data_IF_055314005877
#
_entry.id   IF_055314005877
#
_cell.length_a   1.000
_cell.length_b   1.000
_cell.length_c   1.000
_cell.angle_alpha   90.00
_cell.angle_beta   90.00
_cell.angle_gamma   90.00
#
_symmetry.space_group_name_H-M   'P 1'
#
loop_
_entity.id
_entity.type
_entity.pdbx_description
1 polymer ?
#
# COMPACT_ATOMS: atom_id res chain seq x y z
N UNK A 1 -41.71 -26.21 -14.21
CA UNK A 1 -40.07 -26.62 -13.77
C UNK A 1 -38.89 -25.47 -14.13
N UNK A 2 -39.34 -24.00 -13.55
CA UNK A 2 -37.65 -23.54 -13.21
C UNK A 2 -36.93 -24.03 -12.34
N UNK A 3 -35.70 -24.31 -13.25
CA UNK A 3 -34.50 -24.53 -12.75
C UNK A 3 -34.08 -23.18 -11.67
N UNK A 4 -33.88 -23.66 -11.23
CA UNK A 4 -32.68 -22.33 -10.34
C UNK A 4 -31.51 -22.55 -9.94
N UNK A 5 -31.35 -21.19 -11.09
CA UNK A 5 -29.47 -21.09 -10.89
C UNK A 5 -28.96 -20.65 -9.75
N UNK A 6 -28.23 -21.24 -9.06
CA UNK A 6 -27.87 -21.28 -7.60
C UNK A 6 -26.38 -19.99 -8.12
N UNK A 7 -26.23 -19.02 -7.22
CA UNK A 7 -25.53 -17.98 -7.28
C UNK A 7 -24.04 -18.69 -6.98
N UNK A 8 -23.60 -18.26 -8.08
CA UNK A 8 -21.86 -19.13 -7.16
C UNK A 8 -21.50 -18.67 -5.86
N UNK A 9 -21.05 -19.19 -5.26
CA UNK A 9 -20.68 -19.59 -3.87
C UNK A 9 -19.35 -18.50 -3.52
N UNK A 10 -18.91 -17.70 -3.14
CA UNK A 10 -17.92 -16.75 -2.93
C UNK A 10 -16.47 -16.88 -2.92
N UNK A 11 -15.93 -18.53 -2.81
CA UNK A 11 -15.02 -19.24 -3.37
C UNK A 11 -14.57 -18.78 -5.24
N UNK A 12 -15.54 -19.19 -5.91
CA UNK A 12 -15.43 -18.83 -7.34
C UNK A 12 -15.14 -17.42 -7.78
N UNK A 13 -15.59 -16.51 -7.09
CA UNK A 13 -15.51 -14.73 -7.13
C UNK A 13 -14.16 -14.49 -7.20
N UNK A 14 -12.98 -15.14 -6.14
CA UNK A 14 -11.85 -14.92 -5.83
C UNK A 14 -11.56 -15.36 -6.94
N UNK A 15 -11.38 -16.30 -7.95
CA UNK A 15 -10.69 -17.08 -9.06
C UNK A 15 -10.94 -15.96 -9.51
N UNK A 16 -12.16 -15.53 -10.00
CA UNK A 16 -12.13 -14.11 -11.09
C UNK A 16 -10.78 -13.17 -10.86
N UNK A 17 -10.65 -12.85 -9.59
CA UNK A 17 -9.93 -11.90 -9.59
C UNK A 17 -8.60 -12.23 -8.83
N UNK A 18 -8.23 -13.18 -9.08
CA UNK A 18 -7.10 -13.87 -8.95
C UNK A 18 -6.44 -14.19 -10.43
N UNK A 19 -7.17 -14.49 -11.11
CA UNK A 19 -6.94 -14.76 -12.67
C UNK A 19 -6.52 -12.94 -13.45
N UNK A 20 -6.72 -12.05 -13.28
CA UNK A 20 -6.70 -11.02 -12.75
C UNK A 20 -5.71 -10.58 -12.07
N UNK A 21 -4.52 -11.21 -11.69
CA UNK A 21 -3.70 -10.57 -10.99
C UNK A 21 -4.01 -9.79 -9.83
N UNK A 22 -5.36 -9.50 -9.45
CA UNK A 22 -5.65 -7.99 -8.78
C UNK A 22 -4.75 -8.01 -7.03
N UNK A 23 -3.81 -7.06 -7.02
CA UNK A 23 -3.80 -6.87 -5.32
C UNK A 23 -4.88 -5.80 -4.88
N UNK A 24 -5.75 -6.15 -4.25
CA UNK A 24 -6.44 -4.72 -3.31
C UNK A 24 -6.37 -4.25 -2.00
N UNK A 25 -5.66 -3.14 -2.34
CA UNK A 25 -5.34 -2.14 -1.21
C UNK A 25 -5.98 -0.94 -2.01
N UNK A 26 -6.48 0.10 -0.95
CA UNK A 26 -7.57 1.10 -0.99
C UNK A 26 -7.70 1.73 -2.22
N UNK A 27 -8.73 1.77 -2.77
CA UNK A 27 -9.11 2.58 -4.06
C UNK A 27 -9.68 3.78 -3.51
N UNK A 28 -8.79 5.09 -3.68
CA UNK A 28 -9.44 6.60 -3.65
C UNK A 28 -10.17 6.56 -4.73
N UNK A 29 -11.04 7.87 -4.51
CA UNK A 29 -11.72 9.21 -5.16
C UNK A 29 -13.61 8.75 -5.36
N UNK A 30 -13.81 9.93 -5.67
CA UNK A 30 -15.10 10.56 -6.03
C UNK A 30 -15.30 10.65 -7.47
N UNK A 31 -16.28 9.80 -8.11
CA UNK A 31 -16.63 9.99 -9.54
C UNK A 31 -17.35 11.20 -10.08
N UNK A 32 -16.62 11.92 -10.31
CA UNK A 32 -18.05 12.76 -11.37
C UNK A 32 -18.31 11.83 -12.87
N UNK A 33 -19.54 11.33 -12.70
CA UNK A 33 -20.19 10.64 -13.50
C UNK A 33 -19.85 10.44 -14.89
N UNK A 34 -19.24 10.18 -15.46
CA UNK A 34 -19.11 9.83 -16.95
C UNK A 34 -19.11 8.20 -17.43
N UNK A 35 -20.45 7.87 -18.01
CA UNK A 35 -20.66 6.10 -18.21
C UNK A 35 -19.92 5.87 -19.25
N UNK A 36 -18.46 6.26 -19.39
CA UNK A 36 -18.07 5.73 -20.66
C UNK A 36 -16.67 5.08 -20.41
N UNK A 37 -16.37 5.03 -18.89
CA UNK A 37 -14.91 4.52 -18.29
C UNK A 37 -15.36 3.26 -18.15
N UNK A 38 -15.90 2.59 -18.27
CA UNK A 38 -16.55 1.10 -17.84
C UNK A 38 -15.61 0.20 -19.31
N UNK A 39 -16.33 0.69 -20.35
CA UNK A 39 -15.45 0.26 -21.61
C UNK A 39 -14.33 -0.32 -22.10
N UNK A 40 -13.79 0.11 -21.24
CA UNK A 40 -11.77 0.31 -21.52
C UNK A 40 -11.32 -0.97 -20.48
N UNK A 41 -11.44 -1.29 -19.73
CA UNK A 41 -11.25 -2.63 -19.08
C UNK A 41 -11.51 -3.91 -19.92
N UNK A 42 -12.30 -3.81 -21.02
CA UNK A 42 -12.95 -4.70 -21.90
C UNK A 42 -12.00 -4.85 -23.09
N UNK A 43 -11.00 -4.21 -23.37
CA UNK A 43 -10.76 -4.92 -24.61
C UNK A 43 -9.53 -4.88 -25.04
N UNK A 44 -8.81 -5.33 -23.59
CA UNK A 44 -7.39 -6.14 -23.20
C UNK A 44 -7.39 -7.38 -23.72
N UNK A 45 -9.03 -8.37 -22.58
CA UNK A 45 -8.38 -9.62 -22.37
C UNK A 45 -9.79 -10.60 -23.49
N UNK A 46 -10.11 -9.51 -24.55
CA UNK A 46 -11.09 -10.74 -25.34
C UNK A 46 -12.17 -11.10 -24.88
N UNK A 47 -12.44 -11.06 -23.42
CA UNK A 47 -13.70 -12.11 -22.66
C UNK A 47 -14.36 -11.43 -22.57
N UNK A 48 -16.15 -12.36 -23.42
CA UNK A 48 -17.33 -11.70 -23.43
C UNK A 48 -17.51 -11.84 -22.01
N UNK A 49 -18.00 -10.60 -21.59
CA UNK A 49 -18.84 -10.98 -20.24
C UNK A 49 -20.42 -11.32 -20.55
N UNK A 50 -20.37 -12.63 -19.62
CA UNK A 50 -21.54 -12.65 -18.66
C UNK A 50 -22.09 -12.10 -17.82
N UNK A 51 -23.00 -10.97 -17.77
CA UNK A 51 -23.42 -10.34 -17.00
C UNK A 51 -23.35 -10.54 -15.37
N UNK A 52 -22.12 -10.55 -14.65
CA UNK A 52 -21.40 -10.21 -13.29
C UNK A 52 -20.86 -8.73 -12.78
N UNK A 53 -20.84 -7.81 -13.58
CA UNK A 53 -20.38 -6.90 -13.03
C UNK A 53 -20.72 -6.25 -11.81
N UNK A 54 -22.04 -5.98 -11.54
CA UNK A 54 -22.61 -5.71 -9.98
C UNK A 54 -22.14 -6.38 -8.93
N UNK A 55 -21.52 -7.77 -8.80
CA UNK A 55 -21.27 -8.37 -8.00
C UNK A 55 -19.48 -7.97 -7.33
N UNK A 56 -18.36 -7.27 -7.91
CA UNK A 56 -17.08 -7.27 -7.58
C UNK A 56 -17.49 -5.41 -6.54
N UNK A 57 -18.53 -5.17 -7.31
CA UNK A 57 -18.83 -4.21 -5.51
C UNK A 57 -19.78 -4.51 -4.44
N UNK A 58 -20.47 -5.69 -5.08
CA UNK A 58 -21.11 -6.10 -4.01
C UNK A 58 -20.11 -6.88 -2.79
N UNK A 59 -19.20 -7.12 -3.51
CA UNK A 59 -17.91 -7.80 -2.65
C UNK A 59 -17.30 -7.02 -1.68
N UNK A 60 -16.91 -5.74 -2.87
CA UNK A 60 -16.18 -5.01 -1.69
C UNK A 60 -16.78 -4.52 -0.76
N UNK A 61 -17.81 -3.95 -1.02
CA UNK A 61 -18.99 -3.59 -0.33
C UNK A 61 -19.36 -4.21 1.21
N UNK A 62 -19.42 -6.08 0.80
CA UNK A 62 -19.67 -6.81 2.00
C UNK A 62 -18.67 -7.01 2.45
N UNK A 63 -17.43 -7.04 2.53
CA UNK A 63 -16.15 -7.02 3.15
C UNK A 63 -16.07 -5.75 4.06
N UNK A 64 -16.50 -4.57 3.17
CA UNK A 64 -16.27 -3.58 3.90
C UNK A 64 -17.57 -3.56 5.23
N UNK A 65 -18.35 -3.97 5.04
CA UNK A 65 -19.89 -4.34 5.60
C UNK A 65 -19.58 -4.69 6.92
N UNK A 66 -18.49 -5.72 6.86
CA UNK A 66 -18.26 -6.64 8.51
C UNK A 66 -17.17 -6.17 9.40
N UNK A 67 -16.44 -4.74 8.77
CA UNK A 67 -15.55 -4.34 9.19
C UNK A 67 -15.15 -3.06 9.36
N UNK A 68 -15.03 -2.37 10.57
CA UNK A 68 -13.72 -1.07 10.25
C UNK A 68 -14.50 0.16 11.49
N UNK A 69 -15.95 0.50 11.44
CA UNK A 69 -16.48 1.44 11.94
C UNK A 69 -17.90 1.46 12.57
N UNK A 70 -18.25 0.68 13.57
CA UNK A 70 -19.54 0.85 14.09
C UNK A 70 -20.09 1.72 14.99
N UNK A 71 -19.40 2.80 14.46
CA UNK A 71 -19.61 4.04 15.65
C UNK A 71 -20.75 4.52 15.88
N UNK A 72 -20.65 5.69 16.80
CA UNK A 72 -21.71 6.37 17.77
C UNK A 72 -21.94 7.01 16.31
N UNK A 73 -23.99 6.88 16.47
CA UNK A 73 -24.29 8.10 15.82
C UNK A 73 -24.41 9.28 15.37
N UNK A 74 -24.01 10.22 14.19
CA UNK A 74 -24.03 10.97 14.08
C UNK A 74 -22.55 11.45 13.39
N UNK A 75 -21.18 10.11 13.87
CA UNK A 75 -19.96 10.67 13.67
C UNK A 75 -19.64 10.06 12.39
N UNK A 76 -20.73 9.45 11.43
CA UNK A 76 -20.26 8.86 9.99
C UNK A 76 -20.50 9.88 9.13
N UNK A 77 -19.52 9.88 8.53
CA UNK A 77 -19.13 11.12 6.96
C UNK A 77 -20.29 10.66 6.15
N UNK A 78 -20.76 11.55 6.05
CA UNK A 78 -21.73 12.27 4.71
C UNK A 78 -23.18 12.62 4.94
N UNK A 79 -23.98 12.47 4.40
CA UNK A 79 -25.43 13.11 4.68
C UNK A 79 -25.56 15.07 5.18
N UNK A 80 -24.32 15.77 5.28
CA UNK A 80 -24.77 17.10 5.63
C UNK A 80 -24.59 16.97 6.82
N UNK A 81 -23.56 15.87 7.64
CA UNK A 81 -23.14 16.22 8.95
C UNK A 81 -22.05 17.06 8.83
N UNK A 82 -21.67 17.66 10.28
CA UNK A 82 -20.90 18.30 10.30
C UNK A 82 -20.29 17.90 12.03
N UNK A 83 -20.51 16.69 12.31
CA UNK A 83 -20.12 16.86 13.83
C UNK A 83 -18.63 15.84 13.23
N UNK A 84 -17.80 16.28 14.16
CA UNK A 84 -16.25 15.35 13.91
C UNK A 84 -15.82 15.47 15.61
N UNK A 85 -15.18 13.90 15.68
CA UNK A 85 -14.63 13.91 17.22
C UNK A 85 -13.85 15.07 17.95
N UNK A 86 -14.55 15.75 19.37
CA UNK A 86 -13.37 16.68 19.55
C UNK A 86 -11.46 16.17 19.87
N UNK A 87 -11.14 14.96 19.60
CA UNK A 87 -10.04 14.79 19.70
C UNK A 87 -9.18 15.14 17.32
N UNK A 88 -10.21 14.92 16.74
CA UNK A 88 -9.68 15.42 15.97
C UNK A 88 -10.36 17.03 15.37
N UNK A 89 -11.09 17.34 15.98
CA UNK A 89 -11.54 19.04 16.13
C UNK A 89 -10.39 19.41 16.70
N UNK A 90 -9.59 19.37 17.79
CA UNK A 90 -8.76 19.89 18.19
C UNK A 90 -7.44 20.31 17.20
N UNK A 91 -7.72 19.29 16.37
CA UNK A 91 -6.24 19.21 15.41
C UNK A 91 -6.46 20.11 14.22
N UNK A 92 -7.82 20.46 14.14
CA UNK A 92 -8.06 21.24 12.76
C UNK A 92 -7.86 22.78 13.07
N UNK A 93 -7.84 23.80 12.20
CA UNK A 93 -7.72 25.01 11.91
C UNK A 93 -8.08 25.71 12.92
N UNK A 94 -7.29 26.76 14.21
CA UNK A 94 -8.19 27.20 15.36
C UNK A 94 -9.54 28.11 14.82
N UNK A 95 -9.84 27.88 15.73
CA UNK A 95 -11.71 28.62 15.05
C UNK A 95 -12.61 28.29 13.91
N UNK A 96 -11.88 27.08 13.13
CA UNK A 96 -12.46 27.15 12.24
C UNK A 96 -13.66 27.10 12.03
N UNK A 97 -14.62 26.28 11.74
CA UNK A 97 -15.61 26.08 11.64
C UNK A 97 -16.47 24.31 10.27
N UNK A 98 -16.87 23.40 11.21
CA UNK A 98 -16.92 22.90 10.15
C UNK A 98 -18.22 22.61 9.27
N UNK A 99 -18.25 22.41 8.12
CA UNK A 99 -18.98 22.87 7.07
C UNK A 99 -19.30 21.63 6.48
N UNK A 100 -19.05 20.60 6.56
CA UNK A 100 -19.68 18.86 6.23
C UNK A 100 -18.87 17.96 6.43
N UNK A 101 -19.01 16.79 7.02
CA UNK A 101 -18.27 16.06 6.46
C UNK A 101 -19.16 14.79 5.28
N UNK A 102 -17.68 14.36 4.55
CA UNK A 102 -18.73 13.16 3.42
C UNK A 102 -17.82 11.79 3.39
N UNK A 103 -18.55 11.20 3.18
CA UNK A 103 -17.81 9.52 2.84
C UNK A 103 -16.89 9.63 1.82
N UNK A 104 -15.69 9.68 1.53
CA UNK A 104 -14.45 9.65 0.93
C UNK A 104 -13.66 8.36 0.44
N UNK A 105 -13.43 7.98 -0.66
CA UNK A 105 -12.81 6.67 -1.10
C UNK A 105 -13.08 5.29 -0.47
N UNK A 106 -12.59 4.29 -0.64
CA UNK A 106 -12.97 2.77 -0.22
C UNK A 106 -11.85 2.23 0.00
N UNK A 107 -11.34 1.56 1.40
CA UNK A 107 -10.84 1.24 2.27
C UNK A 107 -11.04 -0.33 2.81
N UNK A 108 -10.28 -1.37 2.64
CA UNK A 108 -10.67 -2.87 2.84
C UNK A 108 -10.42 -2.89 4.39
N UNK A 109 -9.74 -1.66 5.60
CA UNK A 109 -9.21 -1.50 6.73
C UNK A 109 -9.73 -0.27 7.65
N UNK A 110 -10.42 0.45 6.60
CA UNK A 110 -10.84 1.71 7.54
C UNK A 110 -11.63 2.51 6.91
N UNK A 111 -12.48 3.16 7.67
CA UNK A 111 -13.63 4.49 7.42
C UNK A 111 -12.81 5.25 6.78
N UNK A 112 -13.20 5.69 5.66
CA UNK A 112 -12.05 6.93 4.97
C UNK A 112 -13.44 8.03 4.73
N UNK A 113 -13.08 9.64 4.95
CA UNK A 113 -13.92 10.46 5.05
C UNK A 113 -12.80 11.79 4.41
N UNK A 114 -13.51 13.14 4.18
CA UNK A 114 -13.40 14.14 3.88
C UNK A 114 -14.44 15.14 4.93
N UNK A 115 -13.51 15.75 5.79
CA UNK A 115 -14.11 17.68 6.22
C UNK A 115 -13.81 18.14 5.39
N UNK A 116 -14.89 19.45 5.55
CA UNK A 116 -14.96 20.50 5.01
C UNK A 116 -14.73 21.92 6.06
N UNK A 117 -13.81 22.19 6.07
CA UNK A 117 -14.12 23.32 6.99
C UNK A 117 -13.66 25.19 6.64
N UNK A 118 -14.94 25.98 7.20
CA UNK A 118 -14.45 27.70 7.17
C UNK A 118 -13.44 28.00 7.98
N UNK A 119 -12.68 28.46 7.44
CA UNK A 119 -11.41 29.19 8.11
C UNK A 119 -12.22 30.24 9.24
N UNK A 120 -11.40 31.05 9.79
CA UNK A 120 -11.96 32.36 10.67
C UNK A 120 -12.05 34.14 9.43
N UNK A 121 -11.30 33.46 8.13
CA UNK A 121 -11.54 34.53 7.38
C UNK A 121 -12.34 34.35 6.03
N UNK A 122 -13.17 33.03 6.10
CA UNK A 122 -14.21 32.77 5.37
C UNK A 122 -13.74 31.98 4.13
N UNK A 123 -12.40 31.31 4.27
CA UNK A 123 -11.52 30.59 3.32
C UNK A 123 -12.16 29.09 3.23
N UNK A 124 -12.80 28.24 2.36
CA UNK A 124 -12.71 27.12 2.97
C UNK A 124 -11.64 26.44 2.48
N UNK A 125 -11.27 25.00 3.40
CA UNK A 125 -10.63 24.57 3.78
C UNK A 125 -10.83 22.47 3.88
N UNK A 126 -10.24 21.92 3.15
CA UNK A 126 -10.84 20.36 2.86
C UNK A 126 -9.00 19.20 3.96
N UNK A 127 -9.62 18.87 4.59
CA UNK A 127 -8.81 17.57 5.07
C UNK A 127 -9.65 16.16 5.16
N UNK A 128 -8.99 14.87 4.54
CA UNK A 128 -8.78 13.96 4.38
C UNK A 128 -8.69 12.99 5.80
N UNK A 129 -9.33 12.13 6.58
CA UNK A 129 -9.53 11.65 7.05
C UNK A 129 -9.28 9.91 7.29
N UNK A 130 -8.80 9.16 7.87
CA UNK A 130 -9.41 7.44 7.90
C UNK A 130 -9.62 7.28 9.24
N UNK A 131 -10.57 6.38 9.65
CA UNK A 131 -10.93 5.82 10.78
C UNK A 131 -10.64 4.67 10.91
N UNK A 132 -10.33 4.01 12.45
CA UNK A 132 -10.00 2.29 12.13
C UNK A 132 -10.36 2.13 13.38
N UNK A 133 -11.18 1.19 13.97
CA UNK A 133 -11.36 0.68 15.09
C UNK A 133 -10.19 -0.57 15.59
N UNK A 134 -10.39 -0.76 16.65
CA UNK A 134 -9.89 -1.57 17.56
C UNK A 134 -8.53 -1.44 17.81
N UNK A 135 -7.47 -2.17 18.62
CA UNK A 135 -6.56 -2.06 18.88
C UNK A 135 -5.28 -1.37 17.92
N UNK A 136 -5.30 -2.58 16.81
CA UNK A 136 -4.18 -2.88 16.14
C UNK A 136 -4.48 -0.94 15.23
N UNK A 137 -5.52 -0.61 15.25
CA UNK A 137 -5.96 0.28 13.76
C UNK A 137 -4.70 1.82 15.02
N UNK A 138 -4.68 1.50 16.25
CA UNK A 138 -3.83 2.79 16.63
C UNK A 138 -2.52 3.02 16.07
N UNK A 139 -1.55 1.53 15.68
CA UNK A 139 -0.91 1.56 15.28
C UNK A 139 -0.43 1.66 13.98
N UNK A 140 -1.48 1.11 13.06
CA UNK A 140 -2.04 1.51 11.63
C UNK A 140 -1.40 2.83 11.34
N UNK A 141 -2.56 3.63 12.02
CA UNK A 141 -2.76 5.18 11.97
C UNK A 141 -1.38 6.08 12.39
N UNK A 142 -0.59 5.38 13.25
CA UNK A 142 0.61 6.35 13.72
C UNK A 142 1.92 5.57 12.56
N UNK A 143 1.92 4.59 12.31
CA UNK A 143 2.74 4.15 11.60
C UNK A 143 2.35 4.80 9.75
N UNK A 144 1.28 5.35 9.56
CA UNK A 144 1.06 5.99 8.56
C UNK A 144 1.13 7.51 8.42
N UNK A 145 1.03 8.12 9.72
CA UNK A 145 1.30 9.00 9.96
C UNK A 145 3.12 9.75 10.35
N UNK A 146 3.70 8.82 10.52
CA UNK A 146 5.49 8.95 10.24
C UNK A 146 5.82 8.76 9.63
N UNK A 147 5.36 7.86 8.44
CA UNK A 147 5.92 7.43 7.05
C UNK A 147 5.51 8.74 6.37
N UNK A 148 4.38 9.30 6.34
CA UNK A 148 3.82 10.18 5.35
C UNK A 148 4.30 11.92 5.70
N UNK A 149 5.09 12.19 7.12
CA UNK A 149 5.57 13.01 7.73
C UNK A 149 7.33 12.90 7.50
N UNK A 150 7.48 11.77 7.34
CA UNK A 150 9.35 11.68 6.82
C UNK A 150 9.07 11.74 5.24
N UNK A 151 8.27 11.19 4.26
CA UNK A 151 8.25 11.81 3.32
C UNK A 151 8.03 13.05 3.14
N UNK A 152 6.87 13.82 3.72
CA UNK A 152 6.45 15.38 3.26
C UNK A 152 7.78 16.49 4.06
N UNK A 153 8.39 15.48 4.75
CA UNK A 153 9.56 16.41 5.46
C UNK A 153 10.60 16.96 4.26
N UNK A 154 10.78 15.29 3.68
CA UNK A 154 11.80 15.78 2.80
C UNK A 154 11.62 16.12 1.44
N UNK A 155 10.07 15.81 1.39
CA UNK A 155 9.50 16.22 -0.40
C UNK A 155 8.22 16.68 -0.20
N UNK A 156 7.69 17.84 0.07
CA UNK A 156 6.70 18.58 0.74
C UNK A 156 5.21 18.76 -0.34
N UNK A 157 6.00 18.65 -1.76
CA UNK A 157 4.59 18.55 -2.46
C UNK A 157 4.53 16.93 -3.25
N UNK A 158 5.42 16.62 -2.60
CA UNK A 158 5.16 14.69 -3.50
C UNK A 158 4.31 13.84 -2.31
N UNK A 159 3.60 14.19 -1.30
CA UNK A 159 2.94 13.31 -0.35
C UNK A 159 2.01 14.56 0.31
N UNK A 160 0.41 14.64 0.72
CA UNK A 160 -0.43 15.06 1.32
C UNK A 160 0.36 15.27 2.58
N UNK A 161 -0.14 16.71 2.88
CA UNK A 161 0.89 16.86 4.33
C UNK A 161 0.11 16.19 5.74
N UNK A 162 0.69 15.54 6.56
CA UNK A 162 -0.18 14.56 7.74
C UNK A 162 -0.06 15.78 8.58
N UNK A 163 -1.43 15.69 9.38
CA UNK A 163 -1.87 17.12 9.95
C UNK A 163 -1.63 16.22 11.34
N UNK A 164 -2.30 15.28 11.71
CA UNK A 164 -2.27 14.52 12.93
C UNK A 164 -2.88 13.06 12.83
N UNK A 165 -2.53 12.27 13.98
CA UNK A 165 -2.87 11.00 14.29
C UNK A 165 -3.33 10.45 15.44
N UNK A 166 -3.99 10.28 16.14
CA UNK A 166 -5.10 10.39 17.03
C UNK A 166 -5.88 8.79 18.01
N UNK A 167 -6.34 8.95 19.19
CA UNK A 167 -7.30 8.14 19.81
C UNK A 167 -8.67 9.34 19.74
N UNK A 168 -10.04 8.88 19.14
CA UNK A 168 -11.20 9.38 19.37
C UNK A 168 -11.81 9.56 20.67
N UNK A 169 -12.03 10.21 21.29
CA UNK A 169 -12.86 10.46 22.63
C UNK A 169 -14.19 10.31 22.79
N UNK A 170 -14.78 10.76 21.91
CA UNK A 170 -16.19 9.46 21.76
C UNK A 170 -16.76 8.62 21.73
N UNK A 171 -15.28 7.56 20.94
CA UNK A 171 -15.81 6.14 20.48
C UNK A 171 -14.48 5.81 20.87
N UNK A 172 -14.97 4.79 22.19
CA UNK A 172 -13.70 4.19 22.36
C UNK A 172 -12.71 3.25 21.72
N UNK A 173 -11.59 3.09 21.94
CA UNK A 173 -10.59 2.02 20.66
C UNK A 173 -10.94 2.23 19.38
N UNK A 174 -10.85 3.75 18.98
CA UNK A 174 -11.07 4.17 17.53
C UNK A 174 -9.60 5.37 17.03
N UNK A 175 -9.41 5.34 16.29
CA UNK A 175 -8.59 5.98 16.24
C UNK A 175 -8.33 6.38 14.80
N UNK A 176 -7.89 7.44 14.27
CA UNK A 176 -7.85 8.24 13.13
C UNK A 176 -6.45 8.70 12.85
N UNK A 177 -6.61 9.06 11.16
CA UNK A 177 -4.87 9.71 10.33
C UNK A 177 -5.67 11.02 9.96
N UNK A 178 -4.98 11.76 10.08
CA UNK A 178 -5.21 13.35 9.77
C UNK A 178 -4.68 14.00 8.76
N UNK A 179 -4.98 14.11 7.26
CA UNK A 179 -3.81 15.04 6.04
C UNK A 179 -4.82 15.88 5.38
N UNK A 180 -4.39 16.65 5.07
CA UNK A 180 -4.68 17.75 4.06
C UNK A 180 -5.34 17.22 2.61
N UNK A 181 -6.58 17.53 2.30
CA UNK A 181 -7.49 16.52 1.51
C UNK A 181 -6.70 16.98 -0.01
N UNK A 182 -6.03 16.34 -1.01
CA UNK A 182 -5.99 16.65 -2.46
C UNK A 182 -6.88 16.01 -3.54
N UNK A 183 -7.26 17.07 -4.34
CA UNK A 183 -8.04 16.73 -5.65
C UNK A 183 -7.25 16.05 -6.15
N UNK A 184 -7.26 14.83 -7.07
CA UNK A 184 -6.77 13.97 -7.67
C UNK A 184 -7.19 13.56 -9.28
N UNK A 185 -6.59 13.67 -10.25
CA UNK A 185 -6.94 12.45 -11.65
C UNK A 185 -6.36 11.30 -11.25
N UNK A 186 -7.01 10.51 -11.88
CA UNK A 186 -7.32 8.75 -11.77
C UNK A 186 -6.28 8.61 -13.23
N UNK A 187 -5.43 8.76 -13.77
CA UNK A 187 -4.20 8.37 -14.56
C UNK A 187 -3.01 8.08 -14.01
N UNK A 188 -2.56 7.53 -14.74
CA UNK A 188 -1.18 6.78 -14.56
C UNK A 188 -0.19 8.22 -14.84
N UNK A 189 0.66 8.48 -13.41
CA UNK A 189 1.42 9.72 -13.49
C UNK A 189 2.65 9.83 -15.09
N UNK A 190 2.72 10.67 -15.60
CA UNK A 190 3.85 11.15 -16.51
C UNK A 190 4.80 9.82 -15.99
N UNK A 191 5.80 9.13 -16.76
CA UNK A 191 6.93 8.08 -16.51
C UNK A 191 8.25 9.10 -15.88
N UNK A 192 8.69 10.33 -16.69
CA UNK A 192 9.33 11.33 -16.34
C UNK A 192 9.16 12.08 -14.94
N UNK A 193 8.05 12.70 -15.07
CA UNK A 193 7.49 13.91 -13.86
C UNK A 193 7.76 12.67 -12.36
N UNK A 194 7.43 11.62 -12.30
CA UNK A 194 6.96 10.17 -11.31
C UNK A 194 8.41 9.71 -10.81
N UNK A 195 9.15 9.64 -12.07
CA UNK A 195 10.67 8.47 -11.58
C UNK A 195 11.23 9.58 -11.25
N UNK A 196 11.70 10.80 -11.64
CA UNK A 196 12.47 11.46 -11.30
C UNK A 196 12.62 11.91 -9.64
N UNK A 197 11.12 12.22 -9.08
CA UNK A 197 10.62 12.45 -7.84
C UNK A 197 10.94 11.13 -7.07
N UNK A 198 10.58 10.09 -7.39
CA UNK A 198 10.93 8.91 -6.88
C UNK A 198 12.67 8.64 -6.66
N UNK A 199 13.48 8.84 -7.29
CA UNK A 199 14.79 8.93 -7.79
C UNK A 199 15.22 10.13 -6.75
N UNK A 200 14.45 11.47 -6.76
CA UNK A 200 15.25 12.47 -5.93
C UNK A 200 14.53 11.86 -4.00
N UNK A 201 13.24 11.18 -4.34
CA UNK A 201 13.28 10.97 -2.78
C UNK A 201 14.52 9.56 -2.49
N UNK A 202 14.47 8.46 -3.22
CA UNK A 202 15.20 7.38 -2.69
C UNK A 202 17.11 8.05 -2.58
N UNK A 203 17.42 9.33 -3.56
CA UNK A 203 19.07 9.69 -3.54
C UNK A 203 18.96 10.33 -2.23
N UNK A 204 17.85 11.52 -2.10
CA UNK A 204 18.28 12.72 -1.01
C UNK A 204 18.00 12.06 0.64
N UNK A 205 16.82 10.87 0.39
CA UNK A 205 16.74 10.53 2.09
C UNK A 205 18.39 10.47 2.92
N UNK A 206 18.11 10.41 4.49
CA UNK A 206 19.20 10.07 4.58
C UNK A 206 18.58 9.10 6.08
N UNK A 207 19.03 8.29 6.67
CA UNK A 207 18.45 7.39 7.70
C UNK A 207 19.43 7.77 8.45
N UNK A 208 18.57 8.28 9.50
CA UNK A 208 18.76 9.12 11.14
C UNK A 208 20.62 8.49 11.52
N UNK A 209 20.31 7.42 11.39
CA UNK A 209 21.57 6.59 12.40
C UNK A 209 22.18 5.70 11.26
N UNK A 210 22.52 6.46 9.81
CA UNK A 210 22.66 5.01 8.75
C UNK A 210 22.61 3.92 8.47
N UNK A 211 21.73 3.21 9.13
CA UNK A 211 21.24 1.64 9.49
C UNK A 211 19.75 1.89 8.49
N UNK A 212 18.77 -0.02 8.22
CA UNK A 212 18.20 -0.06 7.47
C UNK A 212 16.86 -0.42 8.40
N UNK A 213 15.57 -0.28 8.03
CA UNK A 213 14.81 -0.02 8.77
C UNK A 213 14.12 1.62 9.40
N UNK A 214 13.18 1.53 10.53
CA UNK A 214 12.58 2.56 11.20
C UNK A 214 12.17 2.62 12.37
N UNK A 215 12.03 3.82 12.60
CA UNK A 215 11.97 4.37 14.42
C UNK A 215 10.40 3.53 14.81
N UNK A 216 9.93 2.80 13.96
CA UNK A 216 8.40 2.16 14.55
C UNK A 216 8.48 1.02 13.90
N UNK A 217 7.68 0.19 14.39
CA UNK A 217 6.60 -0.99 13.28
C UNK A 217 5.67 -0.21 12.52
N UNK A 218 5.81 -0.19 11.27
CA UNK A 218 4.56 0.09 10.03
C UNK A 218 3.78 -0.66 9.82
N UNK A 219 2.67 -0.65 8.80
CA UNK A 219 1.98 -1.56 8.32
C UNK A 219 1.58 -1.52 6.86
N UNK A 220 1.63 -2.49 6.56
CA UNK A 220 1.16 -2.89 5.16
C UNK A 220 -0.03 -3.59 5.06
N UNK A 221 -1.12 -3.23 4.69
CA UNK A 221 -2.86 -3.77 4.80
C UNK A 221 -2.69 -3.37 6.19
N UNK A 222 -3.39 -4.46 6.96
CA UNK A 222 -3.21 -4.91 8.49
C UNK A 222 -1.88 -5.77 8.73
N UNK A 223 -1.07 -5.76 8.49
CA UNK A 223 0.10 -6.60 8.88
C UNK A 223 0.80 -6.04 8.96
N UNK A 224 2.06 -6.54 10.48
CA UNK A 224 2.91 -5.21 10.46
C UNK A 224 3.88 -5.58 9.86
N UNK A 225 4.93 -4.37 10.28
CA UNK A 225 6.47 -4.27 8.90
C UNK A 225 7.85 -4.26 10.27
N UNK A 226 7.41 -5.23 10.72
CA UNK A 226 9.25 -5.11 12.13
C UNK A 226 10.37 -4.39 11.38
N UNK A 227 10.25 -3.07 11.80
CA UNK A 227 11.30 -2.54 10.83
C UNK A 227 12.12 -2.07 11.91
N UNK A 228 12.99 -2.77 12.88
CA UNK A 228 14.27 -2.82 13.93
C UNK A 228 15.44 -2.62 13.22
N UNK A 229 16.29 -1.59 13.25
CA UNK A 229 17.78 -1.33 12.59
C UNK A 229 18.41 -2.09 12.60
N UNK A 230 19.10 -2.33 11.46
CA UNK A 230 19.93 -3.35 11.19
C UNK A 230 21.20 -2.18 10.07
N UNK A 231 22.60 -2.85 10.02
CA UNK A 231 23.44 -2.28 9.52
C UNK A 231 23.57 -2.94 8.22
N UNK A 232 23.08 -3.84 8.10
CA UNK A 232 23.22 -4.88 6.83
C UNK A 232 21.85 -4.79 6.13
N UNK A 233 21.72 -4.90 4.69
CA UNK A 233 20.54 -4.99 3.98
C UNK A 233 20.22 -6.42 3.60
N UNK A 234 20.82 -7.44 3.77
CA UNK A 234 21.09 -8.77 3.95
C UNK A 234 20.23 -9.18 5.00
N UNK A 235 20.53 -8.86 6.37
CA UNK A 235 20.02 -9.39 7.56
C UNK A 235 18.63 -8.53 7.82
N UNK A 236 18.67 -7.21 7.33
CA UNK A 236 17.11 -6.96 7.30
C UNK A 236 16.36 -7.55 6.41
N UNK A 237 17.08 -7.81 5.19
CA UNK A 237 15.63 -8.11 4.30
C UNK A 237 15.40 -9.65 5.08
N UNK A 238 16.45 -10.61 5.65
CA UNK A 238 16.38 -11.56 5.68
C UNK A 238 15.04 -11.70 7.05
N UNK A 239 15.12 -10.84 7.60
CA UNK A 239 14.41 -10.72 9.09
C UNK A 239 13.00 -10.09 8.84
N UNK A 240 12.72 -9.24 7.69
CA UNK A 240 11.52 -8.93 6.86
C UNK A 240 10.73 -10.04 6.51
N UNK A 241 11.44 -11.01 5.74
CA UNK A 241 10.41 -12.23 4.61
C UNK A 241 10.79 -13.04 5.84
N UNK A 242 11.14 -13.37 6.69
CA UNK A 242 10.88 -14.42 8.06
C UNK A 242 9.77 -14.06 8.49
N UNK A 243 9.64 -12.93 8.93
CA UNK A 243 8.52 -12.55 9.48
C UNK A 243 6.88 -12.19 8.84
N UNK A 244 7.26 -12.09 7.47
CA UNK A 244 6.54 -12.07 6.25
C UNK A 244 5.44 -14.00 6.16
N UNK A 245 6.86 -15.19 5.69
CA UNK A 245 6.45 -16.22 5.94
C UNK A 245 5.67 -16.37 7.27
N UNK A 246 5.93 -16.05 8.34
CA UNK A 246 5.46 -16.49 9.53
C UNK A 246 4.09 -15.84 9.58
N UNK A 247 3.80 -14.74 9.18
CA UNK A 247 2.34 -14.40 8.95
C UNK A 247 1.89 -14.76 8.33
N UNK A 248 1.86 -15.57 7.12
CA UNK A 248 1.40 -16.07 6.17
C UNK A 248 1.22 -17.57 6.88
N UNK A 249 1.94 -18.73 7.25
CA UNK A 249 1.63 -19.49 8.06
C UNK A 249 0.63 -19.46 9.09
N UNK A 250 1.14 -18.64 10.12
CA UNK A 250 -0.14 -17.79 10.99
C UNK A 250 -1.53 -18.15 10.43
N UNK A 251 -1.44 -17.23 8.87
CA UNK A 251 -2.81 -17.20 8.42
C UNK A 251 -3.18 -17.99 8.02
N UNK A 252 -2.77 -19.12 7.13
CA UNK A 252 -3.26 -20.27 5.85
C UNK A 252 -2.43 -21.56 6.72
N UNK A 253 -1.83 -21.60 7.43
CA UNK A 253 -1.42 -23.05 8.71
C UNK A 253 0.06 -23.51 7.53
N UNK A 254 0.44 -24.58 8.73
CA UNK A 254 1.79 -25.31 7.87
C UNK A 254 1.59 -26.05 6.07
N UNK A 255 3.15 -25.89 5.43
CA UNK A 255 2.94 -25.88 3.97
C UNK A 255 4.16 -27.23 3.99
N UNK A 256 3.78 -28.21 3.49
CA UNK A 256 5.39 -29.27 3.76
C UNK A 256 6.38 -28.92 2.91
N UNK A 257 6.18 -28.10 1.59
CA UNK A 257 7.29 -27.47 0.98
C UNK A 257 7.51 -26.21 1.69
N UNK A 258 7.23 -25.51 2.56
CA UNK A 258 7.59 -24.26 3.10
C UNK A 258 9.40 -25.06 3.82
N UNK A 259 8.94 -26.51 4.06
CA UNK A 259 9.89 -26.91 4.98
C UNK A 259 11.52 -27.55 4.06
N UNK A 260 11.14 -27.37 2.78
CA UNK A 260 12.63 -27.71 1.42
C UNK A 260 12.73 -26.02 1.18
N UNK A 261 11.56 -25.07 0.93
CA UNK A 261 11.77 -23.98 -0.04
C UNK A 261 13.00 -22.94 0.92
N UNK A 262 12.20 -22.94 1.98
CA UNK A 262 12.62 -21.51 2.78
C UNK A 262 13.98 -22.50 3.44
N UNK A 263 14.35 -23.36 3.76
CA UNK A 263 16.04 -23.58 4.32
C UNK A 263 16.60 -22.84 3.02
N UNK A 264 16.70 -23.11 1.93
CA UNK A 264 17.29 -22.76 0.55
C UNK A 264 17.01 -21.48 0.28
N UNK A 265 15.99 -20.82 0.60
CA UNK A 265 15.82 -19.17 0.45
C UNK A 265 16.60 -18.28 1.27
N UNK A 266 16.90 -19.00 2.39
CA UNK A 266 17.75 -18.33 3.57
C UNK A 266 19.02 -18.62 3.46
N UNK A 267 19.76 -19.92 3.20
CA UNK A 267 20.93 -20.24 3.12
C UNK A 267 21.85 -19.78 1.95
N UNK A 268 20.71 -19.93 0.59
CA UNK A 268 21.36 -19.65 -0.59
C UNK A 268 21.04 -18.17 -1.49
N UNK A 269 19.76 -18.63 -1.43
CA UNK A 269 19.50 -17.30 -2.58
C UNK A 269 19.48 -16.14 -2.15
N UNK A 270 19.21 -15.78 -0.91
CA UNK A 270 19.38 -14.11 0.00
C UNK A 270 20.66 -13.83 0.02
N UNK A 271 22.02 -14.44 0.34
CA UNK A 271 23.06 -14.58 0.11
C UNK A 271 23.55 -14.23 -1.26
N UNK A 272 23.28 -14.92 -1.84
CA UNK A 272 23.51 -15.15 -3.34
C UNK A 272 23.77 -13.82 -3.76
N UNK A 273 22.00 -13.25 -3.72
CA UNK A 273 21.73 -12.00 -4.48
C UNK A 273 21.65 -10.68 -3.46
N UNK A 274 22.09 -10.64 -1.96
CA UNK A 274 22.23 -9.32 -1.16
C UNK A 274 23.59 -9.30 -1.09
N UNK A 275 24.08 -10.29 -0.74
CA UNK A 275 25.61 -10.17 -0.04
C UNK A 275 26.26 -9.26 -1.06
N UNK A 276 26.82 -9.54 -2.04
CA UNK A 276 26.94 -8.64 -3.38
C UNK A 276 26.86 -7.24 -3.14
N UNK A 277 25.96 -6.95 -3.28
CA UNK A 277 25.79 -5.78 -3.01
C UNK A 277 26.67 -4.60 -1.71
N UNK A 278 27.22 -5.65 -0.78
CA UNK A 278 28.01 -5.07 0.04
C UNK A 278 29.18 -5.64 0.52
N UNK A 279 29.74 -5.92 -0.41
CA UNK A 279 30.94 -6.68 -0.22
C UNK A 279 31.92 -6.40 -1.57
N UNK A 280 32.99 -6.19 -1.43
CA UNK A 280 34.05 -6.57 -2.62
C UNK A 280 34.13 -4.61 -2.88
N UNK A 281 34.12 -4.32 -1.75
CA UNK A 281 33.87 -2.41 -1.98
C UNK A 281 33.05 -1.41 -2.33
N UNK A 282 31.94 -2.23 -2.15
CA UNK A 282 30.29 -2.31 -2.54
C UNK A 282 29.99 -1.72 -1.25
N UNK A 283 29.03 -1.13 -1.46
CA UNK A 283 27.89 -0.49 0.06
C UNK A 283 26.22 -0.16 -0.59
N UNK A 284 25.64 -0.33 0.48
CA UNK A 284 24.15 -0.26 -0.35
C UNK A 284 23.55 1.23 0.78
N UNK A 285 22.98 2.09 -0.20
CA UNK A 285 22.83 3.28 0.80
C UNK A 285 21.81 3.01 1.46
N UNK A 286 21.37 2.83 3.06
CA UNK A 286 19.63 2.91 3.22
C UNK A 286 18.57 4.34 2.47
N UNK A 287 18.30 3.73 1.75
CA UNK A 287 16.84 4.84 1.19
C UNK A 287 15.54 4.76 1.52
N UNK A 288 15.27 5.74 2.26
CA UNK A 288 13.87 5.57 2.17
C UNK A 288 12.95 5.44 1.33
N UNK A 289 11.95 4.16 1.72
CA UNK A 289 11.27 3.42 0.35
C UNK A 289 9.86 4.11 1.13
N UNK A 290 8.60 4.18 0.13
CA UNK A 290 7.21 4.10 0.50
C UNK A 290 6.71 2.81 1.19
N UNK A 291 7.52 1.92 0.33
CA UNK A 291 6.98 0.61 1.40
C UNK A 291 6.04 -0.12 0.41
N UNK A 292 4.70 0.40 -0.01
CA UNK A 292 3.79 0.27 -0.90
C UNK A 292 3.31 0.78 -1.70
N UNK A 293 4.37 0.81 -2.55
CA UNK A 293 4.22 1.88 -3.63
C UNK A 293 3.72 1.53 -5.08
N UNK A 294 2.41 1.22 -5.47
CA UNK A 294 2.12 0.80 -6.67
C UNK A 294 0.88 1.51 -7.35
N UNK A 295 0.56 1.57 -8.30
CA UNK A 295 -0.47 2.83 -8.99
C UNK A 295 -1.58 3.49 -8.11
N UNK A 296 -2.28 2.82 -7.71
CA UNK A 296 -3.22 3.17 -6.81
C UNK A 296 -2.92 3.61 -5.34
N UNK A 297 -1.31 3.93 -4.78
CA UNK A 297 -1.33 4.67 -4.22
C UNK A 297 0.14 5.67 -4.62
N UNK A 298 -1.10 6.20 -6.06
CA UNK A 298 -0.29 7.25 -6.33
C UNK A 298 -0.93 8.46 -7.26
N UNK A 299 -1.42 9.74 -7.61
CA UNK A 299 -2.49 10.30 -8.21
C UNK A 299 -1.30 11.23 -9.22
N UNK A 300 -2.31 12.38 -9.83
CA UNK A 300 -2.06 13.70 -10.18
C UNK A 300 -2.92 14.72 -9.09
N UNK A 301 -2.02 15.38 -8.83
CA UNK A 301 -2.75 16.70 -7.93
C UNK A 301 -3.33 17.85 -9.15
N UNK A 302 -4.34 18.22 -8.93
CA UNK A 302 -5.23 18.68 -10.06
C UNK A 302 -4.93 20.05 -9.47
N UNK A 303 -4.18 20.39 -8.95
CA UNK A 303 -3.63 21.93 -8.82
C UNK A 303 -2.57 22.03 -9.27
N UNK A 304 -1.67 21.47 -8.55
CA UNK A 304 0.20 21.59 -9.76
C UNK A 304 0.26 20.41 -11.02
N UNK A 305 -0.64 19.44 -11.02
CA UNK A 305 -0.37 19.08 -12.49
C UNK A 305 1.01 17.81 -12.06
N UNK A 306 1.04 17.62 -10.80
CA UNK A 306 2.08 17.15 -10.43
C UNK A 306 1.75 15.72 -9.45
N UNK A 307 2.95 15.05 -9.85
CA UNK A 307 2.42 13.46 -9.06
C UNK A 307 2.35 13.24 -7.22
N UNK A 308 1.53 12.71 -6.59
CA UNK A 308 1.54 12.22 -5.71
C UNK A 308 1.49 10.98 -5.06
N UNK A 309 2.20 10.52 -4.10
CA UNK A 309 2.42 9.57 -3.25
C UNK A 309 1.54 9.16 -1.80
N UNK A 310 0.89 8.32 -1.66
CA UNK A 310 -0.09 8.45 -0.17
C UNK A 310 -0.39 7.03 -0.01
N UNK A 311 -0.74 6.61 1.19
CA UNK A 311 -0.75 5.37 2.12
C UNK A 311 0.49 4.44 2.65
N UNK A 312 1.68 5.68 2.49
CA UNK A 312 3.08 4.95 3.55
C UNK A 312 2.97 4.01 4.26
N UNK A 313 3.94 2.90 3.88
CA UNK A 313 4.53 2.30 5.10
C UNK A 313 5.92 2.02 5.17
N UNK A 314 6.47 3.36 5.39
CA UNK A 314 7.63 3.54 5.03
C UNK A 314 8.72 2.82 5.72
N UNK A 315 10.40 2.82 5.65
CA UNK A 315 11.41 1.96 6.42
C UNK A 315 12.67 2.24 5.32
N UNK A 316 13.72 2.97 6.01
CA UNK A 316 15.09 2.61 5.60
C UNK A 316 15.29 1.09 4.52
N UNK A 317 15.51 1.31 3.09
CA UNK A 317 16.22 0.02 2.48
C UNK A 317 17.19 0.23 1.28
N UNK A 318 17.20 -0.99 0.85
CA UNK A 318 17.74 -0.89 -0.53
C UNK A 318 16.47 -0.49 -1.35
N UNK A 319 17.05 0.50 -1.98
CA UNK A 319 15.81 1.59 -3.32
C UNK A 319 15.18 0.46 -4.14
N UNK A 320 16.20 -0.47 -4.44
CA UNK A 320 15.31 -1.95 -5.87
C UNK A 320 14.32 -2.38 -5.38
N UNK A 321 14.03 -2.25 -3.56
CA UNK A 321 13.08 -2.97 -2.47
C UNK A 321 11.52 -2.51 -3.38
N UNK A 322 11.26 -1.01 -4.19
CA UNK A 322 10.12 -0.54 -4.25
C UNK A 322 9.76 -1.34 -5.62
N UNK A 323 10.61 -1.88 -6.20
CA UNK A 323 9.65 -2.16 -7.76
C UNK A 323 9.55 -3.67 -7.39
N UNK A 324 9.74 -4.43 -6.47
CA UNK A 324 9.41 -5.68 -6.14
C UNK A 324 7.78 -5.47 -6.25
N UNK A 325 7.30 -4.73 -5.70
CA UNK A 325 5.79 -4.04 -5.90
C UNK A 325 5.45 -4.55 -7.12
N UNK A 326 6.38 -3.54 -8.20
CA UNK A 326 6.21 -3.47 -9.65
C UNK A 326 5.89 -4.60 -10.57
N UNK A 327 7.02 -5.91 -10.17
CA UNK A 327 6.66 -6.99 -10.57
C UNK A 327 5.10 -7.71 -11.21
N UNK A 328 4.65 -8.00 -10.52
CA UNK A 328 3.10 -8.05 -10.94
C UNK A 328 2.22 -7.20 -11.80
N UNK A 329 2.02 -7.73 -13.23
CA UNK A 329 1.27 -6.61 -14.36
C UNK A 329 0.32 -6.02 -13.43
N UNK A 330 -0.63 -6.39 -12.54
CA UNK A 330 -1.73 -5.40 -12.06
C UNK A 330 -1.21 -4.38 -10.96
N UNK A 331 -0.31 -4.48 -10.89
CA UNK A 331 0.40 -3.14 -9.85
C UNK A 331 0.91 -1.91 -10.81
N UNK A 332 0.75 -1.98 -12.12
CA UNK A 332 0.90 -1.54 -12.95
C UNK A 332 2.97 -0.67 -12.90
N UNK A 333 3.08 -0.17 -13.52
CA UNK A 333 4.61 0.87 -13.61
C UNK A 333 5.67 -0.39 -13.88
N UNK A 334 5.07 -0.51 -15.12
CA UNK A 334 6.05 -1.75 -15.87
C UNK A 334 7.32 -1.49 -16.16
N UNK A 335 7.70 -2.01 -17.35
CA UNK A 335 9.26 -1.76 -17.87
C UNK A 335 9.57 -0.43 -18.04
N UNK A 336 8.34 0.37 -18.87
CA UNK A 336 9.16 2.28 -19.20
C UNK A 336 9.56 3.07 -17.47
N UNK A 337 8.48 2.76 -16.53
CA UNK A 337 8.49 3.47 -15.51
C UNK A 337 9.90 2.83 -14.62
N UNK A 338 9.97 1.82 -14.72
CA UNK A 338 11.90 1.26 -14.42
C UNK A 338 12.56 1.46 -14.89
N UNK A 339 12.44 1.66 -16.39
CA UNK A 339 14.15 2.21 -17.49
C UNK A 339 14.02 4.06 -17.30
N UNK A 340 12.92 4.63 -17.10
CA UNK A 340 13.03 5.79 -16.52
C UNK A 340 13.43 6.31 -15.39
N UNK A 341 13.31 5.53 -14.46
CA UNK A 341 13.85 5.46 -12.66
C UNK A 341 15.16 5.59 -13.51
N UNK A 342 16.07 4.49 -13.99
CA UNK A 342 16.81 4.06 -14.26
C UNK A 342 17.91 5.31 -15.11
N UNK A 343 16.90 6.12 -15.65
CA UNK A 343 17.40 7.31 -16.19
C UNK A 343 18.10 8.15 -15.28
N UNK A 344 17.58 8.02 -14.18
CA UNK A 344 18.03 9.41 -12.87
C UNK A 344 18.73 8.51 -12.04
N UNK A 345 18.62 7.08 -11.85
CA UNK A 345 18.90 6.37 -10.45
C UNK A 345 19.83 5.30 -11.25
N UNK A 346 21.27 4.73 -11.02
CA UNK A 346 22.16 3.64 -11.53
C UNK A 346 21.35 2.29 -11.02
N UNK A 347 21.61 1.05 -11.67
CA UNK A 347 21.45 0.03 -10.86
C UNK A 347 22.64 -0.48 -10.20
N UNK A 348 21.93 -0.86 -8.96
CA UNK A 348 23.13 -1.87 -8.04
C UNK A 348 24.27 -2.79 -8.08
N UNK A 349 25.60 -2.62 -8.78
CA UNK A 349 26.05 -3.47 -8.67
C UNK A 349 26.00 -4.78 -7.98
N UNK A 350 26.39 -5.88 -8.58
CA UNK A 350 25.95 -6.45 -9.74
C UNK A 350 24.91 -6.42 -10.26
N UNK A 351 25.19 -5.79 -11.64
CA UNK A 351 23.81 -5.63 -12.58
C UNK A 351 23.18 -6.89 -12.80
N UNK A 352 24.19 -8.07 -13.27
CA UNK A 352 23.70 -9.06 -13.65
C UNK A 352 22.54 -10.29 -12.57
N UNK A 353 22.71 -9.39 -11.23
CA UNK A 353 22.06 -10.23 -10.53
C UNK A 353 20.42 -9.09 -9.90
N UNK A 354 20.16 -8.18 -11.14
CA UNK A 354 19.44 -7.28 -10.56
C UNK A 354 17.89 -7.78 -10.40
N UNK A 355 17.77 -8.48 -11.68
CA UNK A 355 16.55 -9.26 -12.11
C UNK A 355 16.24 -9.77 -11.13
N UNK A 356 17.23 -10.88 -10.57
CA UNK A 356 16.71 -11.93 -9.19
C UNK A 356 16.44 -11.15 -8.23
N UNK A 357 17.27 -9.94 -7.67
CA UNK A 357 16.95 -9.09 -6.17
C UNK A 357 15.33 -8.73 -6.82
N UNK A 358 14.73 -8.19 -7.90
CA UNK A 358 13.67 -7.90 -8.00
C UNK A 358 12.27 -8.79 -7.93
N UNK A 359 13.17 -10.15 -7.97
CA UNK A 359 12.04 -11.27 -8.03
C UNK A 359 12.49 -11.67 -6.29
N UNK A 360 13.04 -11.70 -5.54
CA UNK A 360 13.04 -11.39 -4.14
C UNK A 360 12.53 -11.00 -3.36
N UNK A 361 12.30 -9.37 -4.20
CA UNK A 361 11.69 -8.23 -3.40
C UNK A 361 10.47 -8.91 -3.82
N UNK A 362 9.46 -8.93 -4.94
CA UNK A 362 8.33 -9.71 -5.15
C UNK A 362 8.00 -10.31 -4.16
N UNK A 363 9.03 -11.30 -3.99
CA UNK A 363 8.61 -12.71 -3.25
C UNK A 363 7.75 -11.92 -1.94
N UNK A 364 8.74 -11.11 -1.07
CA UNK A 364 8.30 -10.19 0.01
C UNK A 364 6.69 -9.86 -0.12
N UNK A 365 6.50 -9.06 -0.99
CA UNK A 365 5.23 -8.55 -0.83
C UNK A 365 4.15 -9.80 -1.75
N UNK A 366 4.53 -10.95 -1.95
CA UNK A 366 3.50 -11.41 -2.56
C UNK A 366 2.45 -13.16 -1.38
N UNK A 367 4.00 -12.79 -0.22
CA UNK A 367 4.14 -13.72 0.44
C UNK A 367 2.94 -12.85 1.92
N UNK A 368 2.99 -11.39 1.76
CA UNK A 368 2.78 -10.27 2.54
C UNK A 368 0.94 -10.73 2.00
N UNK A 369 1.16 -10.32 1.04
CA UNK A 369 -0.53 -10.55 -0.10
C UNK A 369 -1.50 -11.75 0.30
N UNK A 370 -0.55 -12.95 0.20
CA UNK A 370 -1.02 -14.51 0.85
C UNK A 370 -1.81 -14.34 2.35
N UNK A 371 -0.79 -13.88 3.05
CA UNK A 371 -1.05 -13.60 4.07
C UNK A 371 -2.42 -13.04 4.72
N UNK A 372 -2.29 -11.86 3.60
CA UNK A 372 -3.75 -11.01 4.17
C UNK A 372 -5.01 -11.38 3.06
N UNK A 373 -4.89 -12.40 2.23
CA UNK A 373 -5.85 -12.62 1.75
C UNK A 373 -6.38 -14.51 1.90
N UNK A 374 -6.37 -14.81 3.22
CA UNK A 374 -6.71 -15.81 3.92
C UNK A 374 -7.58 -16.49 3.33
N UNK A 375 -8.36 -16.58 2.06
CA UNK A 375 -9.40 -17.08 1.97
C UNK A 375 -9.28 -17.61 0.11
N UNK A 376 -7.69 -17.15 -0.24
CA UNK A 376 -7.05 -17.50 -1.77
C UNK A 376 -6.03 -17.90 -1.70
N UNK A 377 -6.35 -19.45 -1.73
CA UNK A 377 -5.11 -20.61 -2.28
C UNK A 377 -4.29 -20.01 -3.16
N UNK A 378 -4.66 -19.45 -4.11
CA UNK A 378 -4.00 -18.68 -5.75
C UNK A 378 -2.81 -17.91 -5.01
N UNK A 379 -3.28 -17.13 -4.41
CA UNK A 379 -2.15 -16.40 -3.84
C UNK A 379 -0.83 -17.01 -2.91
N UNK A 380 -1.46 -18.50 -2.69
CA UNK A 380 0.00 -18.92 -1.86
C UNK A 380 0.33 -19.45 -3.02
N UNK A 381 0.05 -20.25 -3.73
CA UNK A 381 0.12 -21.20 -4.69
C UNK A 381 1.03 -19.78 -6.17
N UNK A 382 1.09 -19.04 -6.04
CA UNK A 382 1.52 -17.64 -6.55
C UNK A 382 2.86 -17.60 -5.87
N UNK A 383 3.09 -17.64 -4.98
CA UNK A 383 4.36 -17.68 -3.59
C UNK A 383 4.67 -18.79 -3.90
N UNK A 384 4.19 -19.44 -3.79
CA UNK A 384 5.08 -20.84 -3.79
C UNK A 384 5.32 -20.96 -4.89
N UNK A 385 5.28 -20.69 -6.14
CA UNK A 385 5.90 -20.80 -7.54
C UNK A 385 7.32 -19.63 -7.52
N UNK A 386 6.89 -18.31 -7.26
CA UNK A 386 8.26 -17.52 -6.77
C UNK A 386 9.67 -18.03 -6.34
N UNK A 387 9.20 -19.15 -5.32
CA UNK A 387 9.82 -19.59 -4.05
C UNK A 387 11.02 -20.87 -4.89
N UNK A 388 9.88 -21.37 -5.68
CA UNK A 388 10.59 -22.35 -6.65
C UNK A 388 11.35 -22.49 -7.66
N UNK A 389 10.76 -21.14 -8.23
CA UNK A 389 12.21 -20.12 -9.18
C UNK A 389 13.09 -19.55 -8.81
N UNK A 390 12.86 -19.24 -7.87
CA UNK A 390 14.10 -18.32 -7.17
C UNK A 390 15.28 -19.26 -6.83
N UNK A 391 14.63 -20.79 -5.94
CA UNK A 391 15.59 -21.92 -5.49
C UNK A 391 16.06 -22.60 -6.84
N UNK A 392 15.43 -23.03 -8.06
CA UNK A 392 15.57 -23.31 -9.13
C UNK A 392 16.86 -22.41 -9.64
N UNK A 393 17.16 -21.20 -9.56
CA UNK A 393 18.08 -20.34 -10.34
C UNK A 393 19.41 -20.10 -9.64
N UNK A 394 19.16 -20.15 -8.00
CA UNK A 394 19.87 -19.39 -7.01
C UNK A 394 19.90 -20.61 -5.97
N UNK A 395 19.95 -21.43 -5.74
CA UNK A 395 19.61 -22.46 -4.79
C UNK A 395 20.65 -23.31 -4.87
#
# INVERSE_FOLDING_TARGET
MHALHSNPTMPALLDVAVAADIQVSVVYYKYRTSPFYIHSICLITGVKLCNSTPLLYTIIYIASLKMNYNGAEGLEFGGGNTKVDPSVLSELPKGCRVVATESHGVSFWANTGRIDVELLDGTLQKFFIKVISEEQGKYMMHGEFESMKTIHTLMPDFAPRPIAWGTYKSIPNTHFFLCDYRDMIDEMPDPHKFASRLAALHQNSKSPNGKFGFHLTTYSGNLPQMNEWEDSWEVYFAKCLRNALDLELEAKGDDPEFHVLVPIIFEKVIPRLLRPLETEGRSVKPSLVHGDLWYANSGIDVDSDESLIFDACCFYAHNEYEFGQWRPVCNKFGAEYLATYHSYAQISAPVEDYDGRLDLYKLRFNTHVSALFIESETLREQMLGDMRDLVKRYG
#
